data_IF_034065051090
#
_entry.id   IF_034065051090
#
_cell.length_a   1.000
_cell.length_b   1.000
_cell.length_c   1.000
_cell.angle_alpha   90.00
_cell.angle_beta   90.00
_cell.angle_gamma   90.00
#
_symmetry.space_group_name_H-M   'P 1'
#
loop_
_entity.id
_entity.type
_entity.pdbx_description
1 polymer ?
#
# COMPACT_ATOMS: atom_id res chain seq x y z
N UNK A 1 18.27 6.70 12.85
CA UNK A 1 17.27 5.56 12.91
C UNK A 1 15.39 5.79 13.21
N UNK A 2 15.67 7.15 13.76
CA UNK A 2 14.62 7.50 14.05
C UNK A 2 13.79 8.18 13.34
N UNK A 3 14.12 9.29 11.88
CA UNK A 3 14.10 9.67 11.12
C UNK A 3 13.15 8.86 10.12
N UNK A 4 13.98 7.41 9.92
CA UNK A 4 13.52 6.70 8.81
C UNK A 4 11.98 5.86 9.57
N UNK A 5 12.40 5.88 10.51
CA UNK A 5 10.84 5.00 11.49
C UNK A 5 9.80 5.94 10.88
N UNK A 6 9.92 7.45 11.30
CA UNK A 6 8.92 8.57 11.13
C UNK A 6 8.38 8.30 9.92
N UNK A 7 9.15 8.63 8.94
CA UNK A 7 8.80 8.35 7.40
C UNK A 7 7.89 7.53 7.14
N UNK A 8 8.55 6.04 8.12
CA UNK A 8 7.65 4.76 7.54
C UNK A 8 6.39 5.11 8.23
N UNK A 9 5.96 5.30 9.42
CA UNK A 9 4.79 5.68 9.85
C UNK A 9 3.87 6.74 9.10
N UNK A 10 4.54 7.74 8.92
CA UNK A 10 3.63 8.81 7.96
C UNK A 10 3.51 8.22 6.83
N UNK A 11 4.27 7.63 5.93
CA UNK A 11 3.48 6.94 4.74
C UNK A 11 2.00 5.90 4.78
N UNK A 12 2.57 4.83 5.89
CA UNK A 12 1.79 4.55 6.03
C UNK A 12 0.55 4.69 6.41
N UNK A 13 0.52 5.83 7.79
CA UNK A 13 -0.44 6.67 7.86
C UNK A 13 -1.08 7.48 6.65
N UNK A 14 -0.60 7.74 5.65
CA UNK A 14 -0.97 8.45 4.53
C UNK A 14 -2.03 7.17 3.58
N UNK A 15 -0.85 6.45 3.38
CA UNK A 15 -1.70 4.99 2.49
C UNK A 15 -3.18 5.06 2.89
N UNK A 16 -3.38 4.76 4.83
CA UNK A 16 -4.25 4.04 5.17
C UNK A 16 -5.49 5.00 4.84
N UNK A 17 -5.14 6.74 4.96
CA UNK A 17 -6.31 7.47 4.71
C UNK A 17 -6.52 7.73 3.42
N UNK A 18 -5.54 7.88 2.33
CA UNK A 18 -6.35 7.82 1.40
C UNK A 18 -6.96 6.26 0.49
N UNK A 19 -6.47 5.37 0.75
CA UNK A 19 -7.42 4.29 1.09
C UNK A 19 -8.50 3.85 1.47
N UNK A 20 -9.21 4.56 2.71
CA UNK A 20 -10.27 4.96 3.74
C UNK A 20 -11.29 6.07 2.79
N UNK A 21 -10.55 7.23 2.15
CA UNK A 21 -10.85 8.38 1.40
C UNK A 21 -11.60 7.57 0.17
N UNK A 22 -10.53 6.55 -0.39
CA UNK A 22 -11.25 5.81 -1.71
C UNK A 22 -12.75 5.26 -1.34
N UNK A 23 -12.73 4.88 -0.52
CA UNK A 23 -14.32 4.25 0.27
C UNK A 23 -15.33 4.80 0.26
N UNK A 24 -14.70 6.29 0.92
CA UNK A 24 -15.76 7.32 1.48
C UNK A 24 -16.22 8.29 0.21
N UNK A 25 -15.72 7.96 -0.99
CA UNK A 25 -15.77 8.66 -2.20
C UNK A 25 -16.48 8.07 -3.11
N UNK A 26 -16.30 6.54 -2.92
CA UNK A 26 -17.13 5.36 -3.76
C UNK A 26 -18.27 5.47 -3.16
N UNK A 27 -19.14 5.60 -1.56
CA UNK A 27 -20.26 6.19 -1.05
C UNK A 27 -20.62 7.57 -1.41
N UNK A 28 -20.19 8.46 -1.86
CA UNK A 28 -20.38 9.91 -1.92
C UNK A 28 -20.51 9.32 -4.02
N UNK A 29 -20.46 8.97 -4.51
CA UNK A 29 -20.29 8.83 -5.86
C UNK A 29 -19.32 9.76 -6.92
N UNK A 30 -18.89 10.08 -5.99
CA UNK A 30 -17.19 11.21 -6.23
C UNK A 30 -16.47 10.36 -7.01
N UNK A 31 -15.45 11.34 -7.83
CA UNK A 31 -14.14 10.63 -8.13
C UNK A 31 -13.39 9.87 -7.56
N UNK A 32 -13.05 8.53 -7.64
CA UNK A 32 -12.53 7.79 -6.90
C UNK A 32 -10.76 7.67 -7.41
N UNK A 33 -10.02 7.43 -5.78
CA UNK A 33 -8.56 7.48 -6.28
C UNK A 33 -8.13 6.29 -7.16
N UNK A 34 -7.09 6.86 -8.12
CA UNK A 34 -6.81 6.08 -8.97
C UNK A 34 -5.67 5.06 -8.29
N UNK A 35 -5.87 3.57 -8.55
CA UNK A 35 -5.27 2.30 -8.26
C UNK A 35 -3.73 2.73 -8.16
N UNK A 36 -3.15 3.20 -8.99
CA UNK A 36 -1.96 3.22 -9.34
C UNK A 36 -1.51 4.23 -8.61
N UNK A 37 -2.11 5.11 -7.74
CA UNK A 37 -1.30 5.89 -6.57
C UNK A 37 -1.34 4.77 -5.63
N UNK A 38 -2.30 4.42 -5.04
CA UNK A 38 -2.16 3.33 -4.00
C UNK A 38 -1.05 2.49 -4.03
N UNK A 39 -0.95 1.46 -5.34
CA UNK A 39 0.35 1.10 -5.83
C UNK A 39 1.77 1.77 -5.52
N UNK A 40 1.54 3.06 -6.31
CA UNK A 40 2.70 3.83 -5.92
C UNK A 40 3.28 4.03 -4.56
N UNK A 41 2.41 4.49 -3.79
CA UNK A 41 2.67 4.63 -2.44
C UNK A 41 3.29 3.23 -1.69
N UNK A 42 2.58 2.30 -1.89
CA UNK A 42 3.13 1.27 -1.78
C UNK A 42 4.54 0.59 -1.62
N UNK A 43 4.53 0.70 -3.03
CA UNK A 43 6.21 0.31 -3.33
C UNK A 43 6.91 1.16 -2.72
N UNK A 44 6.96 2.40 -1.89
CA UNK A 44 7.87 3.42 -0.88
C UNK A 44 7.61 2.88 0.24
N UNK A 45 7.02 2.14 0.05
CA UNK A 45 7.38 2.00 1.54
C UNK A 45 5.83 1.65 2.73
N UNK A 46 4.24 1.91 1.87
CA UNK A 46 3.58 1.76 2.19
C UNK A 46 2.28 0.87 2.23
N UNK A 47 3.02 -0.64 2.55
CA UNK A 47 2.72 -1.75 1.96
C UNK A 47 1.92 -2.23 3.28
N UNK A 48 2.60 -1.38 4.89
CA UNK A 48 1.36 -2.29 5.81
C UNK A 48 -0.02 -1.54 6.11
N UNK A 49 0.34 0.09 5.52
CA UNK A 49 -0.83 1.02 5.53
C UNK A 49 -1.61 0.62 4.74
N UNK A 50 -1.47 -0.03 3.58
CA UNK A 50 -2.87 -0.26 2.44
C UNK A 50 -3.12 -1.94 3.06
N UNK A 51 -2.17 -2.60 3.60
CA UNK A 51 -2.81 -4.20 3.64
C UNK A 51 -4.12 -3.94 5.13
N UNK A 52 -3.58 -2.95 6.01
CA UNK A 52 -4.25 -2.48 7.16
C UNK A 52 -5.86 -1.90 6.51
N UNK A 53 -5.50 -0.90 5.65
CA UNK A 53 -6.35 -0.47 4.76
C UNK A 53 -7.63 -1.21 4.28
N UNK A 54 -7.62 -2.05 3.78
CA UNK A 54 -7.28 -3.51 3.28
C UNK A 54 -8.74 -4.34 3.36
N UNK A 55 -8.13 -4.40 5.10
CA UNK A 55 -8.94 -5.25 5.58
C UNK A 55 -9.61 -4.51 6.89
N UNK A 56 -9.58 -3.00 7.23
CA UNK A 56 -10.31 -2.79 8.26
C UNK A 56 -11.47 -1.89 7.21
N UNK A 57 -11.22 -0.73 6.20
CA UNK A 57 -12.29 -0.51 4.92
C UNK A 57 -12.62 -1.79 4.30
N UNK A 58 -12.39 -3.05 4.59
CA UNK A 58 -12.77 -4.15 3.58
C UNK A 58 -12.57 -3.57 1.83
N UNK A 59 -11.77 -2.70 1.46
CA UNK A 59 -11.84 -1.98 0.66
C UNK A 59 -11.14 -3.13 -0.66
N UNK A 60 -11.94 -2.67 -1.68
CA UNK A 60 -11.18 -3.80 -2.85
C UNK A 60 -10.84 -5.24 -2.40
N UNK A 61 -11.23 -5.62 -1.49
CA UNK A 61 -10.36 -7.47 -1.18
C UNK A 61 -11.39 -8.26 -2.04
N UNK A 62 -12.52 -7.90 -3.04
CA UNK A 62 -13.09 -8.63 -3.54
C UNK A 62 -12.35 -8.53 -5.41
N UNK A 63 -11.99 -7.92 -5.55
CA UNK A 63 -11.66 -7.05 -6.59
C UNK A 63 -9.63 -8.06 -6.50
N UNK A 64 -10.26 -9.19 -7.55
CA UNK A 64 -8.92 -9.64 -8.26
C UNK A 64 -7.53 -8.87 -8.47
N UNK A 65 -8.25 -8.56 -9.51
CA UNK A 65 -7.30 -7.79 -10.15
C UNK A 65 -6.67 -6.55 -9.28
N UNK A 66 -7.36 -6.27 -8.16
CA UNK A 66 -5.93 -5.39 -7.17
C UNK A 66 -5.69 -5.98 -6.40
N UNK A 67 -5.91 -7.40 -6.03
CA UNK A 67 -5.05 -7.96 -5.40
C UNK A 67 -3.82 -8.55 -5.47
N UNK A 68 -4.05 -8.79 -6.68
CA UNK A 68 -2.71 -9.18 -7.77
C UNK A 68 -1.77 -8.77 -7.75
N UNK A 69 -2.11 -6.92 -8.38
CA UNK A 69 -1.36 -6.03 -8.23
C UNK A 69 -0.38 -5.93 -7.21
N UNK A 70 -1.12 -5.76 -5.65
CA UNK A 70 -0.85 -5.54 -4.35
C UNK A 70 0.48 -6.92 -4.00
N UNK A 71 0.09 -7.79 -4.23
CA UNK A 71 0.85 -9.16 -4.16
C UNK A 71 2.05 -9.42 -5.12
N UNK A 72 1.71 -8.32 -6.47
CA UNK A 72 2.90 -8.46 -6.96
C UNK A 72 4.04 -7.64 -6.65
N UNK A 73 3.83 -6.59 -5.75
CA UNK A 73 4.51 -5.44 -5.67
C UNK A 73 5.04 -5.97 -3.67
N UNK A 74 4.13 -6.66 -3.41
CA UNK A 74 5.19 -7.11 -1.99
C UNK A 74 5.99 -8.34 -2.39
N UNK A 75 5.86 -8.55 -3.39
CA UNK A 75 6.49 -10.05 -3.95
C UNK A 75 7.92 -9.64 -4.30
N UNK A 76 7.65 -8.68 -5.42
CA UNK A 76 8.93 -7.83 -5.39
C UNK A 76 9.91 -7.21 -4.61
N UNK A 77 9.16 -6.63 -3.63
CA UNK A 77 9.35 -5.85 -2.30
C UNK A 77 10.22 -6.98 -1.61
N UNK A 78 9.83 -7.78 -1.04
CA UNK A 78 10.55 -9.19 -0.31
C UNK A 78 11.66 -9.50 -1.25
N UNK A 79 12.06 -9.88 -2.63
CA UNK A 79 12.21 -10.25 -3.28
C UNK A 79 13.46 -9.59 -3.70
N UNK A 80 13.41 -8.09 -3.62
CA UNK A 80 14.32 -7.07 -3.74
C UNK A 80 15.12 -7.12 -2.38
N UNK A 81 14.74 -7.28 -1.31
CA UNK A 81 14.94 -7.13 0.43
C UNK A 81 16.01 -8.84 0.33
N UNK A 82 15.47 -9.56 -0.14
CA UNK A 82 16.31 -10.91 0.09
C UNK A 82 17.23 -11.01 -0.72
N UNK A 83 17.20 -10.11 -1.78
CA UNK A 83 18.80 -10.63 -3.13
C UNK A 83 19.42 -8.83 -2.04
N UNK A 84 19.32 -8.19 -1.87
CA UNK A 84 19.90 -7.41 -1.00
C UNK A 84 20.77 -7.60 -0.42
N UNK A 85 19.96 -8.43 0.78
CA UNK A 85 20.50 -8.94 2.21
C UNK A 85 22.04 -10.54 1.28
N UNK A 86 21.22 -11.32 0.50
CA UNK A 86 21.72 -12.45 0.27
C UNK A 86 23.18 -12.23 -1.15
N UNK A 87 22.83 -11.09 -1.88
CA UNK A 87 24.19 -10.36 -2.85
C UNK A 87 24.60 -9.04 -1.46
N UNK A 88 24.77 -9.50 -0.47
CA UNK A 88 26.34 -9.10 0.76
C UNK A 88 27.29 -8.48 -0.61
N UNK A 89 26.80 -7.73 -0.96
CA UNK A 89 28.54 -7.20 -1.62
C UNK A 89 29.15 -6.97 0.14
#
# INVERSE_FOLDING_TARGET
>A
MEILLLYFLFINIIVFILAGYDKYQARKNKQRVPENTLFFLEGIGGTIGLLTAMLIFRHKTSKMSFIIKFSIIFILQVLLIYLIVNNKI
#
